data_IF_332160418429
#
_entry.id   IF_332160418429
#
_cell.length_a   1.000
_cell.length_b   1.000
_cell.length_c   1.000
_cell.angle_alpha   90.00
_cell.angle_beta   90.00
_cell.angle_gamma   90.00
#
_symmetry.space_group_name_H-M   'P 1'
#
loop_
_entity.id
_entity.type
_entity.pdbx_description
1 polymer ?
#
# COMPACT_ATOMS: atom_id res chain seq x y z
N UNK A 1 -12.74 -0.62 -14.24
CA UNK A 1 -11.80 0.35 -13.62
C UNK A 1 -10.00 0.04 -14.18
N UNK A 2 -9.41 1.01 -14.10
CA UNK A 2 -8.41 1.22 -14.64
C UNK A 2 -7.37 1.16 -13.91
N UNK A 3 -6.28 -0.25 -14.31
CA UNK A 3 -4.62 -0.53 -13.16
C UNK A 3 -3.22 -0.27 -14.06
N UNK A 4 -3.44 0.05 -14.95
CA UNK A 4 -2.52 0.56 -16.51
C UNK A 4 -1.21 -0.80 -15.94
N UNK A 5 -0.30 -0.03 -14.72
CA UNK A 5 0.91 -0.29 -15.20
C UNK A 5 1.00 -1.41 -14.00
N UNK A 6 0.07 -2.22 -13.28
CA UNK A 6 0.00 -3.11 -12.15
C UNK A 6 -1.16 -3.81 -12.37
N UNK A 7 -1.43 -5.16 -11.90
CA UNK A 7 -2.08 -5.99 -12.44
C UNK A 7 -2.98 -6.29 -10.67
N UNK A 8 -4.00 -6.47 -10.33
CA UNK A 8 -4.60 -6.41 -8.81
C UNK A 8 -4.33 -7.67 -8.45
N UNK A 9 -4.40 -8.47 -9.15
CA UNK A 9 -3.70 -10.24 -8.66
C UNK A 9 -2.60 -10.54 -8.99
N UNK A 10 -1.17 -9.44 -9.14
CA UNK A 10 0.02 -9.62 -9.02
C UNK A 10 0.65 -10.12 -7.65
N UNK A 11 1.46 -10.81 -7.65
CA UNK A 11 2.33 -11.38 -6.37
C UNK A 11 2.59 -10.00 -5.32
N UNK A 12 2.25 -10.24 -4.16
CA UNK A 12 2.92 -8.90 -3.17
C UNK A 12 4.41 -8.94 -3.57
N UNK A 13 5.13 -7.58 -2.77
CA UNK A 13 6.42 -7.77 -2.20
C UNK A 13 7.27 -7.22 -3.80
N UNK A 14 6.86 -7.73 -5.00
CA UNK A 14 7.70 -7.04 -6.28
C UNK A 14 8.25 -5.65 -6.43
N UNK A 15 8.52 -5.03 -7.15
CA UNK A 15 9.11 -3.53 -7.52
C UNK A 15 7.84 -2.64 -7.44
N UNK A 16 6.83 -3.28 -8.54
CA UNK A 16 5.89 -2.05 -8.99
C UNK A 16 4.57 -2.79 -7.96
N UNK A 17 4.92 -4.05 -7.63
CA UNK A 17 3.22 -4.11 -6.57
C UNK A 17 3.14 -3.88 -4.92
N UNK A 18 1.95 -3.59 -4.59
CA UNK A 18 2.49 -2.98 -3.14
C UNK A 18 0.27 -2.94 -2.72
N UNK A 19 0.10 -1.69 -2.25
CA UNK A 19 -0.71 -1.57 -1.55
C UNK A 19 -2.01 -0.85 -2.58
N UNK A 20 -1.52 -0.42 -3.63
CA UNK A 20 -2.19 0.02 -5.01
C UNK A 20 -3.15 -1.70 -5.37
N UNK A 21 -2.39 -2.47 -5.59
CA UNK A 21 -3.11 -3.70 -6.23
C UNK A 21 -4.11 -4.36 -4.72
N UNK A 22 -3.89 -4.51 -4.00
CA UNK A 22 -4.42 -4.67 -2.53
C UNK A 22 -6.20 -3.73 -2.86
N UNK A 23 -5.50 -3.08 -2.99
CA UNK A 23 -6.92 -1.27 -3.08
C UNK A 23 -7.96 -2.08 -4.29
N UNK A 24 -7.08 -1.73 -5.17
CA UNK A 24 -8.05 -2.07 -6.45
C UNK A 24 -8.53 -3.82 -6.45
N UNK A 25 -7.84 -4.78 -6.19
CA UNK A 25 -8.68 -6.20 -5.57
C UNK A 25 -9.74 -5.99 -5.10
N UNK A 26 -9.47 -5.75 -3.83
CA UNK A 26 -10.55 -5.62 -2.47
C UNK A 26 -11.76 -4.93 -2.98
N UNK A 27 -11.22 -3.54 -2.90
CA UNK A 27 -12.48 -2.57 -3.96
C UNK A 27 -13.60 -3.21 -4.40
N UNK A 28 -12.63 -4.06 -5.43
CA UNK A 28 -13.58 -4.63 -6.79
C UNK A 28 -14.35 -5.72 -6.12
N UNK A 29 -13.93 -6.65 -5.16
CA UNK A 29 -14.90 -7.35 -4.72
C UNK A 29 -15.67 -6.83 -4.03
N UNK A 30 -15.50 -5.68 -3.49
CA UNK A 30 -16.53 -5.40 -2.32
C UNK A 30 -18.16 -4.68 -3.27
N UNK A 31 -17.36 -3.96 -3.84
CA UNK A 31 -18.09 -3.36 -5.45
C UNK A 31 -19.04 -4.70 -6.17
N UNK A 32 -18.58 -5.67 -6.35
CA UNK A 32 -19.33 -7.17 -6.37
C UNK A 32 -20.06 -7.77 -5.88
N UNK A 33 -20.02 -7.24 -4.48
CA UNK A 33 -20.43 -7.71 -3.23
C UNK A 33 -21.80 -6.91 -3.21
N UNK A 34 -21.37 -5.99 -3.59
CA UNK A 34 -22.81 -4.59 -3.77
C UNK A 34 -23.57 -4.66 -5.00
N UNK A 35 -23.16 -5.75 -5.99
CA UNK A 35 -24.10 -5.95 -6.89
C UNK A 35 -23.48 -4.85 -8.51
N UNK A 36 -22.25 -4.06 -7.79
CA UNK A 36 -21.92 -3.52 -9.48
C UNK A 36 -20.89 -4.00 -10.27
N UNK A 37 -21.21 -4.37 -10.90
CA UNK A 37 -20.19 -5.03 -11.94
C UNK A 37 -18.94 -4.37 -12.57
N UNK A 38 -17.63 -4.74 -12.45
CA UNK A 38 -16.26 -4.54 -12.87
C UNK A 38 -15.64 -5.26 -13.75
N UNK A 39 -15.24 -4.48 -14.32
CA UNK A 39 -13.78 -4.91 -15.58
C UNK A 39 -12.45 -4.17 -14.88
N UNK A 40 -11.43 -4.88 -14.36
CA UNK A 40 -10.19 -4.23 -14.11
C UNK A 40 -9.00 -4.46 -15.51
N UNK A 41 -9.24 -3.12 -16.25
CA UNK A 41 -8.27 -2.95 -17.24
C UNK A 41 -6.84 -3.02 -16.68
N UNK A 42 -6.06 -4.06 -17.15
CA UNK A 42 -4.26 -3.86 -16.96
C UNK A 42 -3.39 -4.51 -17.97
N UNK A 43 -2.61 -3.37 -18.15
CA UNK A 43 -1.61 -4.09 -19.45
C UNK A 43 -1.20 -5.51 -19.21
N UNK A 44 -1.13 -6.57 -20.33
CA UNK A 44 -0.23 -7.45 -20.10
C UNK A 44 1.01 -7.76 -19.88
N UNK A 45 1.73 -8.17 -19.30
CA UNK A 45 2.83 -8.12 -18.68
C UNK A 45 3.55 -9.62 -18.65
N UNK A 46 3.09 -10.36 -19.37
CA UNK A 46 3.03 -12.12 -19.61
C UNK A 46 2.34 -12.92 -20.39
N UNK A 47 2.75 -13.14 -21.88
CA UNK A 47 2.10 -13.53 -22.66
C UNK A 47 1.30 -14.97 -22.34
N UNK A 48 1.53 -15.87 -21.37
CA UNK A 48 1.57 -16.79 -20.91
C UNK A 48 0.18 -16.49 -19.82
N UNK A 49 -0.46 -15.73 -19.60
CA UNK A 49 -1.22 -15.33 -18.57
C UNK A 49 -2.71 -15.07 -19.41
N UNK A 50 -4.01 -16.09 -19.48
CA UNK A 50 -5.03 -15.55 -19.87
C UNK A 50 -4.99 -13.93 -19.82
N UNK A 51 -6.06 -13.71 -21.00
CA UNK A 51 -6.15 -12.45 -20.66
C UNK A 51 -7.35 -11.81 -20.59
N UNK A 52 -7.99 -13.26 -20.03
CA UNK A 52 -9.49 -12.48 -19.13
C UNK A 52 -9.27 -13.68 -17.85
N UNK A 53 -9.26 -12.81 -16.88
CA UNK A 53 -9.30 -13.85 -15.68
C UNK A 53 -10.67 -13.06 -14.34
N UNK A 54 -11.59 -14.86 -14.04
CA UNK A 54 -12.26 -14.18 -12.84
C UNK A 54 -12.32 -14.40 -11.83
N UNK A 55 -11.24 -14.44 -11.05
CA UNK A 55 -10.73 -14.16 -9.84
C UNK A 55 -11.18 -13.73 -8.75
N UNK A 56 -11.80 -12.39 -9.58
CA UNK A 56 -11.96 -11.12 -8.18
C UNK A 56 -13.78 -11.49 -7.57
N UNK A 57 -14.74 -12.60 -8.22
CA UNK A 57 -15.57 -13.23 -7.89
C UNK A 57 -16.86 -12.25 -8.40
N UNK A 58 -17.98 -12.59 -7.44
CA UNK A 58 -19.13 -11.75 -8.72
C UNK A 58 -19.47 -11.18 -9.36
N UNK A 59 -18.53 -12.17 -11.05
CA UNK A 59 -18.95 -11.65 -12.12
C UNK A 59 -18.29 -10.75 -12.42
N UNK A 60 -16.72 -10.26 -11.79
CA UNK A 60 -15.80 -8.95 -12.30
C UNK A 60 -14.67 -9.70 -12.55
N UNK A 61 -14.02 -9.15 -13.49
CA UNK A 61 -12.91 -9.43 -14.29
C UNK A 61 -11.77 -8.51 -14.19
N UNK A 62 -10.47 -9.29 -14.39
CA UNK A 62 -9.14 -8.74 -14.77
C UNK A 62 -8.67 -8.71 -16.06
N UNK A 63 -8.63 -7.75 -16.98
CA UNK A 63 -8.45 -8.09 -18.33
C UNK A 63 -7.14 -7.69 -18.74
N UNK A 64 -6.21 -8.21 -19.13
CA UNK A 64 -4.99 -7.88 -19.55
C UNK A 64 -4.88 -7.66 -20.72
N UNK A 65 -4.60 -6.19 -20.96
CA UNK A 65 -4.71 -5.77 -22.30
C UNK A 65 -3.06 -6.02 -23.11
N UNK A 66 -3.14 -6.63 -24.08
CA UNK A 66 -1.84 -6.13 -24.84
C UNK A 66 -1.24 -4.97 -25.34
N UNK A 67 -0.09 -4.33 -24.78
CA UNK A 67 -0.40 -2.98 -25.47
C UNK A 67 1.69 -2.89 -25.57
N UNK A 68 2.35 -2.71 -26.59
CA UNK A 68 3.65 -3.31 -26.20
C UNK A 68 3.85 -4.20 -26.37
N UNK A 69 5.39 -4.96 -26.02
CA UNK A 69 5.59 -6.32 -25.45
C UNK A 69 5.10 -7.01 -24.06
N UNK A 70 4.47 -8.28 -23.94
CA UNK A 70 3.84 -9.03 -23.30
C UNK A 70 4.74 -8.89 -22.27
N UNK A 71 5.66 -8.20 -21.63
CA UNK A 71 6.99 -8.53 -20.46
C UNK A 71 6.96 -7.07 -19.51
N UNK A 72 7.39 -7.33 -18.43
CA UNK A 72 7.74 -5.74 -17.70
C UNK A 72 9.05 -5.08 -18.10
N UNK A 73 8.10 -3.89 -17.80
CA UNK A 73 8.68 -2.66 -18.70
C UNK A 73 8.95 -2.09 -17.90
N UNK A 74 10.17 -0.83 -17.72
CA UNK A 74 10.67 0.33 -16.74
C UNK A 74 9.22 1.29 -17.04
N UNK A 75 8.83 1.82 -16.13
CA UNK A 75 7.88 3.05 -15.77
C UNK A 75 7.77 3.93 -17.07
N UNK A 76 9.12 4.23 -17.58
CA UNK A 76 9.12 5.71 -18.14
C UNK A 76 8.57 5.18 -19.88
N UNK A 77 9.25 3.62 -19.81
CA UNK A 77 8.91 3.00 -21.20
C UNK A 77 7.00 2.72 -21.37
N UNK A 78 6.99 2.46 -20.67
CA UNK A 78 5.57 2.32 -20.34
C UNK A 78 4.07 3.27 -21.15
N UNK A 79 4.64 4.72 -20.94
CA UNK A 79 3.79 5.67 -21.39
C UNK A 79 3.72 5.51 -22.73
N UNK A 80 4.35 5.10 -23.60
CA UNK A 80 4.57 4.96 -24.85
C UNK A 80 3.55 3.69 -25.47
N UNK A 81 2.93 3.27 -24.74
CA UNK A 81 2.25 2.33 -24.92
C UNK A 81 0.53 2.41 -24.62
N UNK A 82 0.36 3.59 -23.49
CA UNK A 82 -0.67 3.86 -23.31
C UNK A 82 -1.92 4.07 -24.57
N UNK A 83 -1.35 4.53 -26.04
CA UNK A 83 -2.27 4.66 -26.68
C UNK A 83 -3.24 2.93 -27.31
N UNK A 84 -1.93 2.60 -27.23
CA UNK A 84 -2.08 0.97 -27.73
C UNK A 84 -3.23 0.30 -26.20
N UNK A 85 -2.93 0.49 -25.20
CA UNK A 85 -3.55 -0.24 -24.37
C UNK A 85 -5.23 0.62 -24.43
N UNK A 86 -5.54 1.85 -24.62
CA UNK A 86 -6.73 2.16 -24.76
C UNK A 86 -7.96 1.37 -26.20
N UNK A 87 -6.80 1.31 -27.24
CA UNK A 87 -6.99 0.66 -28.37
C UNK A 87 -7.72 -0.43 -28.09
N UNK A 88 -7.02 -1.29 -27.59
CA UNK A 88 -7.20 -2.60 -26.83
C UNK A 88 -8.68 -2.79 -26.19
N UNK A 89 -8.99 -1.88 -25.05
CA UNK A 89 -10.09 -1.62 -24.08
C UNK A 89 -11.00 -1.65 -24.96
N UNK A 90 -11.22 -0.69 -26.46
CA UNK A 90 -12.22 0.23 -26.94
C UNK A 90 -12.55 -1.33 -27.46
N UNK A 91 -11.46 -2.35 -28.77
CA UNK A 91 -11.72 -3.25 -28.90
C UNK A 91 -12.47 -4.46 -28.06
N UNK A 92 -12.08 -4.75 -27.04
CA UNK A 92 -12.51 -5.74 -25.74
C UNK A 92 -13.96 -5.42 -25.72
N UNK A 93 -14.36 -3.79 -25.47
CA UNK A 93 -15.94 -3.43 -24.89
C UNK A 93 -16.66 -3.87 -26.43
N UNK A 94 -16.52 -3.42 -27.29
CA UNK A 94 -17.33 -3.41 -29.07
C UNK A 94 -17.37 -4.86 -29.20
N UNK A 95 -16.65 -5.60 -28.75
CA UNK A 95 -16.70 -7.05 -29.66
C UNK A 95 -17.44 -8.11 -28.39
N UNK A 96 -17.59 -7.33 -26.94
CA UNK A 96 -18.44 -7.90 -26.26
C UNK A 96 -19.77 -7.29 -26.07
N UNK A 97 -19.94 -5.93 -26.86
CA UNK A 97 -21.18 -5.24 -26.64
C UNK A 97 -21.48 -4.71 -24.97
N UNK A 98 -20.10 -4.45 -24.49
CA UNK A 98 -20.29 -3.69 -23.21
C UNK A 98 -19.98 -2.62 -23.49
N UNK A 99 -20.59 -1.71 -22.34
CA UNK A 99 -20.77 -0.51 -22.05
C UNK A 99 -21.06 0.27 -20.70
N UNK A 100 -20.14 0.98 -20.06
CA UNK A 100 -19.40 1.57 -19.24
C UNK A 100 -19.89 2.77 -18.89
N UNK A 101 -20.79 3.04 -17.38
CA UNK A 101 -21.15 3.90 -16.71
C UNK A 101 -20.23 5.05 -16.29
N UNK A 102 -18.88 3.87 -15.98
CA UNK A 102 -18.25 5.16 -15.14
C UNK A 102 -16.72 4.51 -15.42
N UNK A 103 -15.86 5.43 -14.92
CA UNK A 103 -14.34 4.73 -14.95
C UNK A 103 -13.75 5.58 -13.91
N UNK A 104 -13.26 4.33 -13.27
CA UNK A 104 -12.28 4.41 -11.63
C UNK A 104 -10.98 4.32 -12.22
N UNK A 105 -9.82 5.48 -12.36
CA UNK A 105 -8.77 4.99 -12.55
C UNK A 105 -7.42 5.14 -11.84
N UNK A 106 -6.44 4.30 -11.56
CA UNK A 106 -5.57 3.95 -9.98
C UNK A 106 -4.12 4.54 -11.05
N UNK A 107 -3.74 5.49 -10.46
CA UNK A 107 -2.46 6.10 -10.07
C UNK A 107 -2.20 6.58 -11.62
N UNK A 108 -1.60 7.85 -11.77
CA UNK A 108 -1.68 9.31 -12.98
C UNK A 108 -1.26 8.31 -14.48
N UNK A 109 -0.95 7.13 -14.79
CA UNK A 109 -0.59 6.90 -15.62
C UNK A 109 -1.87 5.99 -16.14
N UNK A 110 -2.81 5.55 -15.30
CA UNK A 110 -4.52 4.90 -15.82
C UNK A 110 -5.24 6.52 -15.52
N UNK A 111 -4.68 7.31 -15.53
CA UNK A 111 -5.96 8.31 -15.95
C UNK A 111 -5.47 9.34 -17.13
N UNK A 112 -4.26 8.80 -17.50
CA UNK A 112 -4.13 9.88 -19.10
C UNK A 112 -5.04 8.58 -19.80
N UNK A 113 -4.70 7.23 -19.50
CA UNK A 113 -5.41 6.31 -20.14
C UNK A 113 -6.75 6.90 -20.38
N UNK A 114 -7.39 6.93 -19.17
CA UNK A 114 -8.93 7.07 -19.03
C UNK A 114 -9.26 8.44 -19.75
N UNK A 115 -8.45 9.78 -20.36
CA UNK A 115 -8.62 10.82 -20.64
C UNK A 115 -9.79 10.17 -22.33
N UNK A 116 -8.87 9.35 -23.34
CA UNK A 116 -9.40 8.89 -24.40
C UNK A 116 -10.93 7.89 -24.22
N UNK A 117 -11.17 7.31 -22.90
CA UNK A 117 -12.11 6.38 -22.92
C UNK A 117 -13.02 7.41 -22.33
N UNK A 118 -13.11 8.27 -21.09
CA UNK A 118 -13.89 9.64 -21.37
C UNK A 118 -14.78 9.94 -22.32
N UNK A 119 -13.74 10.53 -22.89
CA UNK A 119 -14.06 11.37 -23.91
C UNK A 119 -14.52 10.74 -25.29
N UNK A 120 -14.67 8.80 -25.46
CA UNK A 120 -15.06 8.28 -26.65
C UNK A 120 -16.52 7.93 -25.71
N UNK A 121 -16.21 7.04 -24.63
CA UNK A 121 -18.01 7.06 -23.78
C UNK A 121 -18.61 7.28 -23.36
N UNK A 122 -18.17 8.59 -23.13
CA UNK A 122 -19.09 9.87 -22.51
C UNK A 122 -19.55 10.17 -21.25
N UNK A 123 -18.65 8.99 -20.29
CA UNK A 123 -18.85 8.91 -18.85
C UNK A 123 -17.73 9.82 -17.98
N UNK A 124 -18.29 9.28 -16.76
CA UNK A 124 -17.57 10.63 -15.85
C UNK A 124 -16.30 10.04 -15.46
N UNK A 125 -15.17 10.29 -14.85
CA UNK A 125 -13.96 9.57 -14.52
C UNK A 125 -13.82 10.07 -13.12
N UNK A 126 -13.86 8.83 -12.23
CA UNK A 126 -13.14 9.06 -10.49
C UNK A 126 -11.58 8.66 -10.89
N UNK A 127 -10.66 9.49 -10.09
CA UNK A 127 -9.23 9.06 -10.50
C UNK A 127 -8.88 9.26 -8.71
N UNK A 128 -7.93 8.15 -8.07
CA UNK A 128 -7.16 7.85 -6.91
C UNK A 128 -5.53 7.82 -7.49
N UNK A 129 -4.84 8.64 -6.84
CA UNK A 129 -3.47 8.87 -6.98
C UNK A 129 -2.83 7.53 -6.40
N UNK A 130 -2.60 7.28 -5.31
CA UNK A 130 -2.12 6.28 -4.49
C UNK A 130 -0.72 6.82 -3.90
N UNK A 131 -0.37 7.86 -4.84
CA UNK A 131 1.38 8.06 -4.45
C UNK A 131 1.42 9.39 -4.86
N UNK A 132 2.22 10.70 -4.50
CA UNK A 132 2.28 12.06 -5.44
C UNK A 132 3.61 11.69 -5.84
N UNK A 133 3.68 12.34 -7.01
CA UNK A 133 5.10 12.61 -7.65
C UNK A 133 6.07 13.49 -6.51
N UNK A 134 5.42 14.87 -6.44
CA UNK A 134 6.01 16.22 -6.03
C UNK A 134 6.59 15.67 -4.28
N UNK A 135 5.88 14.52 -3.77
CA UNK A 135 5.85 14.17 -2.26
C UNK A 135 7.05 13.09 -2.39
N UNK A 136 7.49 12.19 -3.28
CA UNK A 136 8.26 11.44 -3.86
C UNK A 136 9.60 12.64 -3.84
N UNK A 137 9.17 13.42 -4.88
CA UNK A 137 10.84 14.09 -4.98
C UNK A 137 11.13 14.70 -3.61
N UNK A 138 10.46 15.39 -3.19
CA UNK A 138 10.82 15.48 -1.55
C UNK A 138 11.43 15.37 -0.54
N UNK A 139 11.08 13.58 -0.46
CA UNK A 139 12.00 12.67 0.26
C UNK A 139 12.86 12.13 -0.29
N UNK A 140 12.91 11.92 -1.49
CA UNK A 140 14.22 11.37 -2.28
C UNK A 140 15.78 11.67 -1.73
N UNK A 141 16.22 10.80 -1.67
CA UNK A 141 18.14 10.91 -1.02
C UNK A 141 18.69 11.29 -1.92
N UNK A 142 18.50 10.62 -3.19
CA UNK A 142 19.03 11.03 -4.95
C UNK A 142 18.62 11.38 -5.71
N UNK A 143 18.97 11.84 -6.53
CA UNK A 143 18.20 12.11 -8.32
C UNK A 143 17.87 10.84 -8.96
N UNK A 144 17.63 9.94 -8.23
CA UNK A 144 17.63 8.15 -9.12
C UNK A 144 16.02 7.92 -8.33
N UNK A 145 16.36 8.36 -7.36
CA UNK A 145 14.75 8.11 -6.49
C UNK A 145 13.63 8.99 -7.12
N UNK A 146 14.15 10.57 -7.50
CA UNK A 146 13.10 11.11 -8.38
C UNK A 146 12.44 10.46 -9.39
N UNK A 147 11.68 10.66 -9.61
CA UNK A 147 10.73 10.82 -11.26
C UNK A 147 10.67 11.94 -11.93
N UNK A 148 10.77 11.73 -12.67
CA UNK A 148 11.15 13.18 -13.94
C UNK A 148 9.60 13.78 -13.56
N UNK A 149 9.81 14.83 -14.24
CA UNK A 149 8.79 15.86 -14.24
C UNK A 149 7.34 15.22 -15.42
N UNK A 150 8.17 14.27 -16.30
CA UNK A 150 6.99 13.84 -17.32
C UNK A 150 5.60 13.18 -16.17
N UNK A 151 5.95 12.65 -14.87
CA UNK A 151 4.88 12.42 -13.96
C UNK A 151 4.19 13.66 -13.49
N UNK A 152 5.31 14.80 -13.00
CA UNK A 152 4.31 15.67 -12.71
C UNK A 152 3.17 16.46 -13.71
N UNK A 153 3.81 16.45 -15.08
CA UNK A 153 2.67 17.25 -15.87
C UNK A 153 1.69 16.22 -16.30
N UNK A 154 1.66 14.59 -16.29
CA UNK A 154 0.55 13.51 -15.91
C UNK A 154 -0.51 13.93 -14.83
N UNK A 155 -0.10 14.27 -13.74
CA UNK A 155 -0.49 13.91 -12.67
C UNK A 155 -1.59 15.51 -12.15
N UNK A 156 -0.83 16.56 -13.08
CA UNK A 156 -1.55 18.02 -13.28
C UNK A 156 -2.72 17.72 -14.18
N UNK A 157 -2.68 17.38 -15.14
CA UNK A 157 -3.53 16.88 -16.17
C UNK A 157 -4.39 15.83 -15.90
N UNK A 158 -4.21 15.32 -14.83
CA UNK A 158 -5.52 14.08 -14.56
C UNK A 158 -5.90 14.44 -13.75
N UNK A 159 -5.71 15.53 -12.73
CA UNK A 159 -6.26 16.67 -11.97
C UNK A 159 -7.34 17.51 -12.36
N UNK A 160 -6.94 17.61 -13.65
CA UNK A 160 -8.18 18.97 -14.14
C UNK A 160 -9.02 17.85 -15.01
N UNK A 161 -9.01 16.57 -15.44
CA UNK A 161 -9.41 15.63 -15.88
C UNK A 161 -11.02 15.15 -15.09
N UNK A 162 -10.32 14.60 -14.17
CA UNK A 162 -11.21 14.03 -13.29
C UNK A 162 -12.46 14.81 -12.97
N UNK A 163 -13.56 14.00 -12.92
CA UNK A 163 -14.92 14.97 -12.46
C UNK A 163 -14.80 14.78 -10.65
N UNK A 164 -13.64 13.76 -10.16
CA UNK A 164 -13.74 13.38 -9.09
C UNK A 164 -12.25 12.91 -8.17
N UNK A 165 -11.50 13.34 -7.42
CA UNK A 165 -10.74 13.15 -7.07
C UNK A 165 -10.55 12.05 -5.73
N UNK A 166 -9.97 11.21 -5.39
CA UNK A 166 -10.55 10.45 -4.17
C UNK A 166 -8.84 10.28 -3.64
N UNK A 167 -8.51 11.49 -2.41
CA UNK A 167 -7.69 10.99 -1.68
C UNK A 167 -7.58 10.17 -0.35
N UNK A 168 -6.56 9.55 -0.10
CA UNK A 168 -6.61 8.91 0.84
C UNK A 168 -6.62 9.28 2.42
N UNK A 169 -6.18 10.34 2.52
CA UNK A 169 -6.37 11.46 3.61
C UNK A 169 -6.48 12.91 3.85
N UNK A 170 -6.64 13.21 4.67
CA UNK A 170 -6.70 15.09 5.09
C UNK A 170 -4.93 15.53 4.07
N UNK A 171 -4.09 14.71 4.92
CA UNK A 171 -2.55 15.45 4.32
C UNK A 171 -2.64 14.81 2.66
N UNK A 172 -2.81 13.80 1.87
CA UNK A 172 -3.01 14.33 0.86
C UNK A 172 -3.95 15.29 -0.22
N UNK A 173 -5.36 15.14 0.49
CA UNK A 173 -6.05 16.49 0.28
C UNK A 173 -5.07 17.61 0.26
N UNK A 174 -4.27 18.13 1.24
CA UNK A 174 -3.99 19.31 1.74
C UNK A 174 -2.56 19.33 0.52
N UNK A 175 -1.92 18.21 0.43
CA UNK A 175 -0.59 17.96 -0.84
C UNK A 175 -0.99 18.29 -1.79
N UNK A 176 -2.27 18.10 -2.55
CA UNK A 176 -3.15 18.00 -3.87
C UNK A 176 -3.21 20.00 -3.82
N UNK A 177 -4.04 20.21 -2.98
CA UNK A 177 -4.37 21.70 -2.65
C UNK A 177 -2.85 22.70 -2.75
N UNK A 178 -1.74 22.27 -2.17
CA UNK A 178 -0.76 23.20 -2.08
C UNK A 178 0.26 23.23 -3.06
N UNK A 179 0.35 21.52 -3.39
CA UNK A 179 1.33 21.29 -4.43
C UNK A 179 1.20 21.60 -5.91
N UNK A 180 0.11 21.04 -5.85
CA UNK A 180 -1.04 20.49 -7.43
C UNK A 180 -1.97 21.91 -7.60
N UNK A 181 -2.37 22.97 -6.95
CA UNK A 181 -2.94 23.91 -6.37
C UNK A 181 -4.13 23.28 -7.60
N UNK A 182 -4.54 22.19 -6.61
CA UNK A 182 -5.80 21.48 -7.22
C UNK A 182 -7.00 22.12 -6.63
N UNK A 183 -8.31 22.41 -7.41
CA UNK A 183 -9.63 22.82 -7.15
C UNK A 183 -9.77 21.55 -5.71
N UNK A 184 -9.97 22.26 -4.58
CA UNK A 184 -10.51 20.60 -3.57
C UNK A 184 -12.32 20.35 -3.69
N UNK A 185 -12.75 21.27 -3.92
CA UNK A 185 -14.22 21.00 -4.30
C UNK A 185 -14.81 20.06 -5.18
N UNK A 186 -13.51 19.25 -5.81
CA UNK A 186 -13.43 17.97 -6.81
C UNK A 186 -12.65 16.69 -5.77
N UNK A 187 -12.63 16.69 -4.91
CA UNK A 187 -11.36 15.80 -4.15
C UNK A 187 -12.46 15.35 -2.72
N UNK A 188 -12.34 14.13 -2.80
CA UNK A 188 -12.99 13.85 -1.58
C UNK A 188 -12.46 12.81 -0.47
N UNK A 189 -12.27 12.96 0.59
CA UNK A 189 -11.03 12.10 1.33
C UNK A 189 -12.33 10.86 2.16
N UNK A 190 -11.44 10.11 1.05
CA UNK A 190 -11.61 8.25 1.36
C UNK A 190 -10.71 7.48 1.62
N UNK A 191 -10.45 7.19 3.03
CA UNK A 191 -9.29 6.43 3.10
C UNK A 191 -9.57 4.52 2.36
N UNK A 192 -8.17 3.65 2.45
CA UNK A 192 -8.26 2.36 1.75
C UNK A 192 -9.03 1.65 2.90
N UNK A 193 -9.49 0.66 2.54
CA UNK A 193 -10.04 -0.58 3.46
C UNK A 193 -9.33 -1.58 3.82
N UNK A 194 -9.53 -2.35 4.81
CA UNK A 194 -9.29 -3.56 5.36
C UNK A 194 -10.13 -4.73 5.21
N UNK A 195 -9.58 -5.99 4.72
CA UNK A 195 -10.55 -6.87 4.87
C UNK A 195 -11.03 -7.60 6.64
N UNK A 196 -11.56 -6.82 7.23
CA UNK A 196 -12.16 -7.45 8.59
C UNK A 196 -12.05 -8.90 8.54
N UNK A 197 -12.36 -9.87 7.81
CA UNK A 197 -12.64 -11.55 7.53
C UNK A 197 -11.25 -11.71 7.66
N UNK A 198 -10.23 -11.29 6.97
CA UNK A 198 -8.65 -11.48 7.04
C UNK A 198 -7.86 -11.47 8.28
N UNK A 199 -7.97 -9.97 8.54
CA UNK A 199 -7.29 -9.21 9.06
C UNK A 199 -8.10 -9.25 10.82
N UNK A 200 -8.08 -10.21 11.60
CA UNK A 200 -8.63 -10.17 13.33
C UNK A 200 -7.78 -10.54 14.05
N UNK A 201 -7.60 -10.25 15.31
CA UNK A 201 -7.04 -10.59 16.36
C UNK A 201 -6.57 -12.07 16.32
N UNK A 202 -5.55 -12.45 16.30
CA UNK A 202 -5.50 -14.58 16.76
C UNK A 202 -4.44 -14.22 18.19
N UNK A 203 -4.42 -15.16 18.57
CA UNK A 203 -4.15 -15.16 20.39
C UNK A 203 -2.42 -15.14 19.84
N UNK A 204 -1.92 -14.77 20.50
CA UNK A 204 -0.54 -14.39 19.90
C UNK A 204 0.41 -15.46 20.67
N UNK A 205 0.07 -16.60 21.11
CA UNK A 205 0.72 -17.86 21.68
C UNK A 205 0.11 -19.29 20.31
N UNK A 206 -0.84 -18.93 19.40
CA UNK A 206 -1.24 -19.78 18.60
C UNK A 206 -0.54 -19.10 16.85
N UNK A 207 -0.21 -17.95 17.14
CA UNK A 207 -0.16 -17.18 16.04
C UNK A 207 2.02 -17.23 16.13
N UNK A 208 2.11 -17.14 16.67
CA UNK A 208 3.77 -17.82 16.93
C UNK A 208 4.17 -18.92 16.74
N UNK A 209 2.91 -20.27 17.11
CA UNK A 209 3.30 -21.65 16.74
C UNK A 209 3.18 -21.92 15.54
N UNK A 210 2.25 -20.80 14.52
CA UNK A 210 1.81 -21.18 13.74
C UNK A 210 3.38 -20.93 12.77
N UNK A 211 3.75 -19.50 12.90
CA UNK A 211 5.03 -19.42 12.64
C UNK A 211 6.66 -19.93 13.03
N UNK A 212 6.54 -19.77 13.63
CA UNK A 212 7.70 -21.11 14.34
C UNK A 212 8.28 -20.35 14.77
N UNK A 213 8.01 -19.11 16.21
CA UNK A 213 8.62 -18.28 16.83
C UNK A 213 7.92 -18.86 18.31
N UNK A 214 9.20 -18.71 18.81
CA UNK A 214 9.37 -19.25 20.17
C UNK A 214 8.57 -18.59 20.84
N UNK A 215 7.86 -19.32 21.99
CA UNK A 215 6.52 -18.04 22.87
C UNK A 215 7.47 -17.25 23.26
N UNK A 216 8.46 -17.29 23.95
CA UNK A 216 9.37 -16.14 25.41
C UNK A 216 9.88 -15.33 24.06
N UNK A 217 9.91 -15.52 22.91
CA UNK A 217 10.89 -14.55 21.97
C UNK A 217 10.22 -13.32 21.83
N UNK A 218 10.51 -12.06 21.84
CA UNK A 218 9.80 -10.94 21.96
C UNK A 218 9.78 -10.16 20.17
N UNK A 219 8.87 -10.70 19.51
CA UNK A 219 8.80 -10.21 18.02
C UNK A 219 8.34 -8.95 17.66
N UNK A 220 9.64 -8.06 17.20
CA UNK A 220 9.27 -6.84 16.16
C UNK A 220 8.80 -7.04 15.11
N UNK A 221 8.20 -6.32 14.18
CA UNK A 221 7.93 -6.89 12.52
C UNK A 221 7.76 -5.16 11.95
N UNK A 222 8.35 -5.40 10.80
CA UNK A 222 8.28 -4.93 10.03
C UNK A 222 8.12 -5.39 8.88
N UNK A 223 6.84 -5.12 7.92
CA UNK A 223 6.19 -5.33 6.53
C UNK A 223 6.64 -4.45 5.44
N UNK A 224 7.20 -4.65 4.42
CA UNK A 224 7.26 -3.92 3.40
C UNK A 224 8.06 -3.81 2.22
N UNK A 225 7.90 -2.91 1.24
CA UNK A 225 8.98 -3.32 0.34
C UNK A 225 10.34 -2.62 0.74
N UNK A 226 11.34 -3.35 0.20
CA UNK A 226 13.24 -2.74 0.81
C UNK A 226 13.07 -1.80 0.17
N UNK A 227 13.20 -0.69 0.70
CA UNK A 227 12.94 0.85 -0.59
C UNK A 227 14.29 1.56 0.73
N UNK A 228 14.60 2.72 0.37
CA UNK A 228 14.97 3.71 1.30
C UNK A 228 14.28 4.69 1.55
N UNK A 229 12.54 4.48 1.31
CA UNK A 229 11.73 5.39 1.83
C UNK A 229 11.30 4.92 2.92
N UNK A 230 11.55 3.47 3.36
CA UNK A 230 11.08 2.73 4.16
C UNK A 230 11.95 2.97 5.70
N UNK A 231 12.85 3.21 5.74
CA UNK A 231 13.33 3.88 6.78
C UNK A 231 13.92 2.56 7.53
N UNK A 232 14.21 1.62 6.94
CA UNK A 232 14.70 0.04 7.49
C UNK A 232 16.31 0.27 8.69
N UNK A 233 16.78 1.22 7.59
CA UNK A 233 18.19 1.97 8.82
C UNK A 233 17.67 2.41 10.00
N UNK A 234 16.88 3.54 9.70
CA UNK A 234 16.30 3.61 11.30
C UNK A 234 15.97 3.25 12.26
N UNK A 235 15.27 1.87 11.89
CA UNK A 235 14.73 0.63 12.44
C UNK A 235 15.82 -0.52 12.92
N UNK A 236 16.82 -0.33 12.45
CA UNK A 236 18.04 -1.01 12.36
C UNK A 236 18.91 -0.34 13.68
N UNK A 237 19.13 0.79 13.50
CA UNK A 237 20.12 1.63 14.45
C UNK A 237 19.16 1.40 15.74
N UNK A 238 17.93 1.55 15.74
CA UNK A 238 16.96 1.70 16.89
C UNK A 238 17.29 0.23 17.73
N UNK A 239 16.78 -1.21 16.97
CA UNK A 239 17.70 -2.14 17.57
C UNK A 239 19.03 -2.55 18.20
N UNK A 240 20.29 -1.68 17.00
CA UNK A 240 21.55 -1.52 17.92
C UNK A 240 21.37 -0.76 19.38
N UNK A 241 20.52 0.61 19.48
CA UNK A 241 20.55 1.15 20.81
C UNK A 241 20.16 -0.05 21.57
N UNK A 242 18.58 -0.68 20.97
CA UNK A 242 17.90 -1.32 22.35
C UNK A 242 19.33 -2.56 22.83
N UNK A 243 20.05 -3.05 22.27
CA UNK A 243 21.13 -4.51 22.42
C UNK A 243 22.06 -3.88 23.31
N UNK A 244 22.50 -2.57 23.07
CA UNK A 244 23.52 -1.89 23.82
C UNK A 244 23.32 -1.64 25.18
N UNK A 245 21.66 -1.13 25.36
CA UNK A 245 21.05 -1.01 26.79
C UNK A 245 20.93 -2.04 27.81
N UNK A 246 20.80 -3.15 26.95
CA UNK A 246 20.65 -4.71 27.55
C UNK A 246 19.33 -4.76 28.18
N UNK A 247 18.79 -6.30 27.33
CA UNK A 247 17.88 -6.69 27.03
C UNK A 247 18.13 -7.98 27.90
N UNK A 248 17.94 -8.08 28.96
CA UNK A 248 18.52 -9.72 29.24
C UNK A 248 17.43 -10.47 29.44
N UNK A 249 16.25 -10.36 29.92
CA UNK A 249 15.14 -11.58 30.10
C UNK A 249 14.46 -12.18 29.62
N UNK A 250 14.45 -11.42 27.93
CA UNK A 250 13.64 -12.26 26.69
C UNK A 250 14.53 -11.87 25.60
N UNK A 251 15.04 -12.94 24.55
CA UNK A 251 15.36 -12.34 23.28
C UNK A 251 14.16 -11.60 22.42
N UNK A 252 14.43 -11.09 21.76
CA UNK A 252 14.03 -9.78 20.89
C UNK A 252 14.22 -9.86 19.19
N UNK A 253 13.84 -10.33 18.64
CA UNK A 253 13.77 -10.65 16.95
C UNK A 253 13.51 -9.86 16.73
N UNK A 254 13.79 -8.91 15.22
CA UNK A 254 13.00 -8.00 14.29
C UNK A 254 12.98 -9.13 13.06
N UNK A 255 11.51 -9.20 12.57
CA UNK A 255 11.57 -9.97 11.66
C UNK A 255 11.09 -8.47 10.49
N UNK A 256 11.76 -8.59 9.16
CA UNK A 256 11.94 -8.14 8.47
C UNK A 256 10.86 -9.22 7.48
N UNK A 257 9.79 -8.58 7.02
CA UNK A 257 9.00 -9.11 5.90
C UNK A 257 8.75 -8.59 4.46
N UNK A 258 9.59 -8.91 3.43
CA UNK A 258 9.80 -8.44 1.72
C UNK A 258 10.75 -8.25 1.48
N UNK A 259 11.36 -7.49 -0.07
CA UNK A 259 12.45 -8.17 -0.83
C UNK A 259 12.21 -9.78 -0.88
N UNK A 260 13.58 -9.88 -1.69
CA UNK A 260 13.55 -11.49 -1.74
C UNK A 260 15.44 -11.31 -1.13
N UNK A 261 15.89 -12.02 0.16
CA UNK A 261 17.02 -12.33 0.64
C UNK A 261 17.46 -13.55 -0.01
N UNK A 262 17.10 -14.66 -0.73
CA UNK A 262 17.70 -15.55 -1.45
C UNK A 262 17.90 -15.59 -3.01
N UNK A 263 17.95 -14.34 -3.65
CA UNK A 263 18.40 -14.27 -4.96
C UNK A 263 19.92 -13.99 -4.94
N UNK A 264 20.31 -14.71 -6.10
CA UNK A 264 22.00 -13.63 -6.19
C UNK A 264 22.25 -12.59 -5.77
N UNK A 265 23.68 -11.94 -5.75
CA UNK A 265 24.06 -10.56 -5.37
C UNK A 265 23.72 -9.48 -6.39
N UNK A 266 23.58 -10.27 -7.77
CA UNK A 266 23.23 -9.52 -8.83
C UNK A 266 21.79 -9.47 -9.18
N UNK A 267 21.19 -9.95 -8.28
CA UNK A 267 19.92 -9.79 -8.72
C UNK A 267 19.00 -8.91 -7.49
N UNK A 268 19.75 -8.80 -6.50
CA UNK A 268 19.73 -8.29 -5.03
C UNK A 268 19.53 -6.91 -5.29
N UNK A 269 18.57 -5.82 -4.61
CA UNK A 269 18.14 -4.88 -5.03
C UNK A 269 19.71 -3.86 -3.98
N UNK A 270 20.04 -2.80 -4.03
CA UNK A 270 21.29 -1.77 -3.72
C UNK A 270 20.97 -1.77 -2.26
N UNK A 271 19.40 -1.20 -1.81
CA UNK A 271 18.99 -1.26 -0.50
C UNK A 271 19.06 -2.40 0.41
N UNK A 272 18.47 -3.44 -0.53
CA UNK A 272 18.38 -4.79 0.91
C UNK A 272 20.34 -5.04 0.70
N UNK A 273 21.32 -4.98 0.10
CA UNK A 273 22.55 -5.38 0.19
C UNK A 273 22.87 -4.19 1.26
N UNK A 274 22.99 -2.91 1.37
CA UNK A 274 23.15 -2.20 2.24
C UNK A 274 22.50 -2.30 3.65
N UNK A 275 21.78 -2.80 3.84
CA UNK A 275 20.83 -3.05 5.27
C UNK A 275 21.29 -4.44 5.83
N UNK A 276 21.71 -5.64 4.75
CA UNK A 276 21.83 -6.54 5.64
C UNK A 276 23.84 -6.24 5.77
N UNK A 277 24.30 -6.00 4.63
CA UNK A 277 25.82 -5.11 5.64
C UNK A 277 25.50 -4.18 6.99
N UNK A 278 24.96 -3.44 7.10
CA UNK A 278 24.54 -2.74 7.93
C UNK A 278 24.28 -3.63 9.34
N UNK A 279 23.18 -4.36 9.33
CA UNK A 279 23.22 -5.71 10.50
C UNK A 279 24.47 -6.19 10.58
N UNK A 280 25.37 -6.89 9.62
CA UNK A 280 26.62 -7.37 9.84
C UNK A 280 27.26 -6.45 10.93
N UNK A 281 27.76 -5.17 10.19
CA UNK A 281 28.50 -4.07 10.92
C UNK A 281 28.52 -3.86 12.35
N UNK A 282 26.93 -4.26 12.54
CA UNK A 282 26.25 -3.69 13.99
C UNK A 282 26.16 -5.18 15.17
N UNK A 283 26.50 -6.14 14.03
CA UNK A 283 26.09 -7.39 14.90
C UNK A 283 25.20 -7.87 15.23
N UNK A 284 23.77 -7.21 14.63
CA UNK A 284 22.69 -7.59 14.99
C UNK A 284 22.15 -9.22 14.10
N UNK A 285 22.98 -10.44 13.36
CA UNK A 285 22.44 -11.22 12.65
C UNK A 285 21.21 -12.35 14.00
N UNK A 286 21.95 -12.57 14.92
CA UNK A 286 20.61 -12.98 15.72
C UNK A 286 19.40 -12.06 16.23
N UNK A 287 19.59 -10.37 16.08
CA UNK A 287 18.25 -9.76 16.41
C UNK A 287 17.41 -9.73 15.06
N UNK A 288 18.08 -9.40 13.82
CA UNK A 288 17.30 -9.45 12.68
C UNK A 288 17.54 -10.04 12.06
N UNK A 289 16.18 -10.27 11.19
CA UNK A 289 16.01 -11.64 10.04
C UNK A 289 15.04 -11.18 9.22
N UNK A 290 15.79 -11.39 8.01
CA UNK A 290 15.02 -10.94 6.23
C UNK A 290 14.33 -12.16 6.14
N UNK A 291 13.19 -12.45 5.91
CA UNK A 291 12.27 -12.96 5.89
C UNK A 291 11.88 -13.36 4.38
N UNK A 292 11.65 -12.44 3.89
CA UNK A 292 11.68 -12.52 2.36
C UNK A 292 10.05 -12.05 2.07
N UNK A 293 9.44 -12.49 1.19
CA UNK A 293 8.15 -11.99 0.76
C UNK A 293 7.58 -13.19 1.46
N UNK A 294 6.26 -12.85 1.94
CA UNK A 294 5.10 -13.75 2.70
C UNK A 294 4.19 -13.62 2.06
N UNK A 295 3.23 -14.43 1.86
CA UNK A 295 2.00 -14.39 1.14
C UNK A 295 0.80 -14.06 2.22
N UNK A 296 -0.13 -13.72 1.41
CA UNK A 296 -1.06 -12.15 2.35
C UNK A 296 -1.87 -13.07 3.60
N UNK A 297 -2.00 -14.26 2.91
CA UNK A 297 -3.30 -15.31 3.98
C UNK A 297 -2.62 -15.81 5.46
N UNK A 298 -0.42 -15.68 5.69
CA UNK A 298 0.06 -15.65 6.87
C UNK A 298 0.09 -13.93 7.49
N UNK A 299 0.13 -13.19 6.64
CA UNK A 299 0.38 -11.41 7.91
C UNK A 299 -0.27 -11.55 9.01
N UNK A 300 -2.07 -12.61 8.78
CA UNK A 300 -2.17 -11.99 10.30
C UNK A 300 -1.55 -12.47 11.30
N UNK A 301 -1.01 -13.81 11.15
CA UNK A 301 -0.74 -14.10 12.12
C UNK A 301 0.91 -13.60 12.56
N UNK A 302 1.42 -13.15 11.45
CA UNK A 302 2.79 -12.57 12.01
C UNK A 302 2.17 -10.82 12.58
N UNK A 303 1.26 -10.64 11.88
CA UNK A 303 0.87 -9.36 12.98
C UNK A 303 0.60 -9.79 14.44
N UNK A 304 -0.27 -10.75 14.57
CA UNK A 304 -0.99 -10.89 15.96
C UNK A 304 0.02 -11.78 16.57
N UNK A 305 1.11 -12.13 16.38
CA UNK A 305 2.67 -12.86 16.64
C UNK A 305 3.60 -11.47 17.61
N UNK A 306 3.61 -10.14 17.16
CA UNK A 306 4.40 -9.29 17.26
C UNK A 306 3.80 -8.87 18.41
N UNK A 307 5.28 -8.02 18.99
CA UNK A 307 4.58 -7.02 20.59
C UNK A 307 4.86 -5.91 19.74
N UNK A 308 5.31 -5.62 18.49
CA UNK A 308 4.75 -3.69 17.39
C UNK A 308 5.49 -3.97 16.18
N UNK A 309 4.14 -3.75 15.43
CA UNK A 309 4.40 -3.97 14.13
C UNK A 309 5.20 -2.14 14.03
N UNK A 310 6.45 -2.18 13.29
CA UNK A 310 7.05 -1.02 13.02
C UNK A 310 7.31 -0.43 11.35
N UNK A 311 7.15 1.07 11.28
CA UNK A 311 6.81 1.48 10.19
C UNK A 311 7.38 3.04 9.95
N UNK A 312 8.99 2.86 9.99
CA UNK A 312 9.76 4.11 10.64
C UNK A 312 9.99 4.81 8.93
N UNK A 313 9.09 4.76 8.28
CA UNK A 313 8.91 5.59 6.75
C UNK A 313 9.26 7.08 6.60
N UNK A 314 10.16 7.45 5.51
CA UNK A 314 9.80 8.72 5.58
C UNK A 314 8.72 9.75 4.80
N UNK A 315 7.84 8.80 4.03
CA UNK A 315 6.63 8.93 3.70
C UNK A 315 5.86 7.50 3.48
N UNK A 316 4.91 7.98 3.53
CA UNK A 316 4.05 6.49 3.65
C UNK A 316 2.48 7.42 3.26
N UNK A 317 1.68 7.31 2.11
CA UNK A 317 0.34 7.91 1.26
C UNK A 317 -0.46 7.80 2.67
N UNK A 318 -1.00 6.58 2.96
CA UNK A 318 -1.91 6.41 3.67
C UNK A 318 -1.41 5.06 5.13
N UNK A 319 -0.57 4.45 4.72
CA UNK A 319 -0.52 2.58 5.71
C UNK A 319 -1.34 1.89 6.01
N UNK A 320 -1.42 1.12 4.94
CA UNK A 320 -1.98 -0.19 4.67
C UNK A 320 -1.53 -1.33 5.85
N UNK A 321 -0.51 -1.48 5.91
CA UNK A 321 0.05 -2.51 6.54
C UNK A 321 0.08 -1.83 8.23
N UNK A 322 0.42 -0.49 8.49
CA UNK A 322 0.04 -0.41 9.64
C UNK A 322 -2.17 -0.58 10.19
N UNK A 323 -2.69 -0.07 9.23
CA UNK A 323 -4.32 -0.76 9.32
C UNK A 323 -4.30 -2.22 9.26
N UNK A 324 -3.95 -2.74 8.46
CA UNK A 324 -3.50 -4.22 8.43
C UNK A 324 -3.42 -5.11 10.11
N UNK A 325 -2.33 -3.99 10.71
CA UNK A 325 -1.47 -4.85 11.54
C UNK A 325 -2.24 -4.24 13.29
N UNK A 326 -3.03 -3.01 12.79
CA UNK A 326 -4.14 -2.72 13.76
C UNK A 326 -5.33 -3.59 13.94
N UNK A 327 -6.00 -4.18 12.85
CA UNK A 327 -7.06 -5.07 12.53
C UNK A 327 -6.67 -6.14 13.06
N UNK A 328 -5.71 -6.56 13.56
CA UNK A 328 -5.01 -7.67 14.16
C UNK A 328 -4.66 -7.45 15.59
N UNK A 329 -5.26 -6.59 15.94
CA UNK A 329 -4.82 -6.57 17.29
C UNK A 329 -3.71 -5.77 17.99
N UNK A 330 -2.44 -5.21 16.84
CA UNK A 330 -0.99 -5.03 16.81
C UNK A 330 -1.18 -3.58 17.35
N UNK A 331 -0.17 -3.33 18.58
CA UNK A 331 0.09 -1.79 18.12
C UNK A 331 0.96 -1.52 17.39
N UNK A 332 0.62 0.19 16.83
CA UNK A 332 2.36 0.22 15.52
C UNK A 332 2.73 1.47 16.28
N UNK A 333 4.39 1.35 15.96
CA UNK A 333 4.96 2.30 16.04
C UNK A 333 5.64 3.07 14.46
N UNK A 334 4.99 4.07 14.09
CA UNK A 334 5.59 4.89 13.09
C UNK A 334 5.95 6.27 13.07
N UNK A 335 6.59 6.91 12.06
CA UNK A 335 7.20 7.99 11.48
C UNK A 335 5.97 8.80 11.57
N UNK A 336 5.93 10.17 12.36
CA UNK A 336 4.92 10.76 12.23
C UNK A 336 4.99 12.09 10.70
N UNK A 337 4.66 10.91 9.61
CA UNK A 337 4.74 11.50 8.29
C UNK A 337 2.93 11.25 7.27
N UNK A 338 2.82 11.75 6.82
CA UNK A 338 1.52 11.25 5.64
C UNK A 338 0.14 10.63 6.28
N UNK A 339 0.00 9.64 5.58
CA UNK A 339 -1.44 9.04 6.28
C UNK A 339 -0.80 8.43 7.61
N UNK A 340 0.57 8.11 8.03
CA UNK A 340 0.67 7.90 9.24
C UNK A 340 0.68 8.42 10.57
N UNK A 341 0.39 9.77 10.18
CA UNK A 341 0.10 10.48 11.42
C UNK A 341 -1.66 10.77 11.56
N UNK A 342 -2.63 10.01 10.82
CA UNK A 342 -3.46 10.17 10.90
C UNK A 342 -4.42 8.69 11.33
N UNK A 343 -3.73 7.97 10.83
CA UNK A 343 -4.19 6.71 11.21
C UNK A 343 -3.58 5.73 12.13
N UNK A 344 -2.05 6.04 13.02
CA UNK A 344 -1.36 6.01 14.37
C UNK A 344 -2.11 7.08 15.35
N UNK A 345 -2.63 7.03 16.79
CA UNK A 345 -3.07 7.53 17.33
C UNK A 345 -2.02 7.62 18.51
N UNK A 346 -1.24 8.52 18.52
CA UNK A 346 -0.09 8.21 19.59
C UNK A 346 -0.30 8.34 21.31
N UNK A 347 0.40 7.83 21.78
CA UNK A 347 -0.29 6.90 22.92
C UNK A 347 -1.69 6.05 23.20
N UNK A 348 -1.92 5.92 21.74
CA UNK A 348 -3.88 5.04 22.04
C UNK A 348 -3.48 3.52 21.57
N UNK A 349 -3.39 4.00 19.75
CA UNK A 349 -2.97 2.87 19.13
C UNK A 349 -1.68 2.51 18.85
N UNK A 350 -1.16 3.26 19.37
CA UNK A 350 0.69 3.10 19.38
C UNK A 350 1.47 4.17 19.42
N UNK A 351 2.81 4.03 18.98
CA UNK A 351 3.72 5.70 19.18
C UNK A 351 3.64 6.21 17.97
N UNK A 352 3.53 7.39 17.92
CA UNK A 352 4.30 8.31 16.94
C UNK A 352 5.77 8.79 16.35
N UNK A 353 6.52 8.84 16.29
CA UNK A 353 8.37 9.32 16.26
C UNK A 353 8.64 10.27 15.02
N UNK A 354 9.29 10.94 15.70
CA UNK A 354 9.89 11.88 14.41
C UNK A 354 10.90 11.09 13.30
N UNK A 355 10.86 11.35 12.33
CA UNK A 355 11.74 10.92 11.32
C UNK A 355 13.13 10.68 11.08
N UNK A 356 13.79 9.55 10.82
CA UNK A 356 15.46 9.79 11.55
C UNK A 356 15.62 9.62 12.67
N UNK A 357 14.45 9.48 13.90
CA UNK A 357 15.06 9.72 15.32
C UNK A 357 15.38 7.81 15.77
N UNK A 358 16.15 7.21 15.72
CA UNK A 358 16.40 5.87 15.94
C UNK A 358 16.56 5.38 17.64
N UNK A 359 16.49 6.41 18.20
CA UNK A 359 17.05 6.77 19.79
C UNK A 359 15.11 6.78 20.02
N UNK A 360 14.39 7.49 19.26
CA UNK A 360 12.58 8.12 20.03
C UNK A 360 12.49 6.69 19.42
N UNK A 361 12.34 5.94 18.82
CA UNK A 361 11.81 4.72 18.27
C UNK A 361 12.38 3.70 18.83
N UNK A 362 13.93 3.59 19.64
CA UNK A 362 14.13 2.62 20.76
C UNK A 362 13.32 2.82 21.81
N UNK A 363 12.99 4.01 22.04
CA UNK A 363 12.43 4.05 23.21
C UNK A 363 11.11 3.74 23.74
N UNK A 364 10.13 3.98 22.57
CA UNK A 364 8.34 3.70 22.43
C UNK A 364 8.83 1.78 21.86
N UNK A 365 9.40 1.22 21.46
CA UNK A 365 9.48 0.08 21.41
C UNK A 365 9.99 -0.99 22.53
N UNK A 366 11.01 -0.36 23.37
CA UNK A 366 10.82 -0.54 24.85
C UNK A 366 10.16 -0.39 25.78
N UNK A 367 9.04 0.69 25.39
CA UNK A 367 8.29 0.46 26.26
C UNK A 367 6.88 -0.32 26.24
N UNK A 368 6.60 -0.69 24.95
CA UNK A 368 5.83 -1.66 24.38
C UNK A 368 6.32 -2.76 24.88
N UNK A 369 7.73 -2.81 25.10
CA UNK A 369 8.14 -4.59 25.72
C UNK A 369 8.08 -4.80 26.81
N UNK A 370 8.40 -3.61 27.48
CA UNK A 370 8.25 -3.66 29.01
C UNK A 370 6.72 -3.48 29.64
N UNK A 371 5.61 -3.23 29.17
CA UNK A 371 5.00 -2.90 29.55
C UNK A 371 3.62 -3.27 28.78
N UNK A 372 3.61 -5.26 29.05
CA UNK A 372 2.69 -5.63 28.12
C UNK A 372 0.88 -4.98 28.71
N UNK A 373 0.82 -4.90 29.68
CA UNK A 373 -0.99 -4.59 29.88
C UNK A 373 -0.91 -3.33 28.88
N UNK A 374 -0.51 -2.30 29.01
CA UNK A 374 -0.04 -0.85 27.81
C UNK A 374 -0.02 -1.74 26.41
N UNK A 375 0.77 -1.98 25.98
CA UNK A 375 0.49 -2.79 25.08
C UNK A 375 -0.48 -3.40 24.45
N UNK A 376 -1.52 -4.22 25.43
CA UNK A 376 -2.58 -4.54 25.13
C UNK A 376 -3.63 -4.19 24.86
N UNK A 377 -3.90 -3.01 25.86
CA UNK A 377 -4.67 -2.01 25.54
C UNK A 377 -4.37 -1.22 24.23
N UNK A 378 -3.79 -0.68 23.90
CA UNK A 378 -3.22 -0.40 22.55
C UNK A 378 -3.85 -0.87 21.78
N UNK A 379 -3.79 -2.51 21.40
CA UNK A 379 -4.31 -3.31 20.48
C UNK A 379 -5.48 -3.31 20.36
N UNK A 380 -5.77 -3.16 21.70
CA UNK A 380 -7.77 -3.49 21.67
C UNK A 380 -8.01 -2.20 21.38
N UNK A 381 -7.45 -1.23 21.48
CA UNK A 381 -8.34 0.57 20.58
C UNK A 381 -7.82 0.41 19.39
N UNK A 382 -6.53 -0.30 19.11
CA UNK A 382 -6.32 -0.37 17.86
C UNK A 382 -7.40 -1.11 16.60
N UNK A 383 -7.28 -2.43 17.15
CA UNK A 383 -8.81 -3.33 16.73
C UNK A 383 -10.24 -2.34 16.71
N UNK A 384 -10.50 -1.74 17.61
CA UNK A 384 -11.59 -1.02 17.57
C UNK A 384 -11.36 -0.36 16.15
N UNK A 385 -10.50 0.38 16.11
CA UNK A 385 -10.14 1.62 15.36
C UNK A 385 -10.42 1.22 14.15
N UNK A 386 -9.71 -0.19 14.02
CA UNK A 386 -9.78 -0.59 12.36
C UNK A 386 -11.14 -0.89 11.65
N UNK A 387 -11.93 -1.30 12.91
CA UNK A 387 -13.61 -1.41 12.34
C UNK A 387 -14.44 -0.12 11.40
N UNK A 388 -13.84 1.34 11.67
CA UNK A 388 -14.50 2.12 10.85
C UNK A 388 -13.63 2.13 9.33
N UNK A 389 -12.84 0.84 9.09
CA UNK A 389 -11.79 1.05 7.96
C UNK A 389 -12.06 -0.36 7.14
N UNK A 390 -13.54 -1.35 7.63
CA UNK A 390 -13.86 -2.21 6.96
C UNK A 390 -13.73 -1.94 5.30
N UNK A 391 -13.87 -2.86 4.40
CA UNK A 391 -14.62 -2.47 3.05
C UNK A 391 -15.60 -2.18 2.99
N UNK A 392 -16.89 -2.65 3.66
CA UNK A 392 -18.15 -2.42 3.57
C UNK A 392 -18.36 -1.40 3.43
N UNK A 393 -17.83 -0.22 4.76
CA UNK A 393 -17.99 0.97 4.93
C UNK A 393 -17.25 2.07 3.93
N UNK A 394 -16.17 1.51 3.82
CA UNK A 394 -15.04 2.67 2.50
C UNK A 394 -15.86 2.24 1.12
N UNK A 395 -16.49 1.16 0.68
CA UNK A 395 -16.96 0.90 -1.02
C UNK A 395 -18.50 1.12 -0.48
N UNK A 396 -19.15 1.39 0.59
CA UNK A 396 -20.70 2.32 0.76
C UNK A 396 -20.11 3.87 -0.15
N UNK A 397 -18.73 4.52 0.70
CA UNK A 397 -18.48 6.05 0.57
C UNK A 397 -17.86 6.26 -0.86
N UNK A 398 -17.23 5.01 -1.87
CA UNK A 398 -16.88 5.12 -2.88
C UNK A 398 -18.04 4.97 -3.86
N UNK A 399 -19.09 4.01 -3.57
CA UNK A 399 -20.83 4.29 -4.06
C UNK A 399 -21.03 5.64 -4.30
N UNK A 400 -21.34 6.22 -3.32
CA UNK A 400 -21.25 7.49 -3.15
C UNK A 400 -20.88 9.11 -3.88
N UNK A 401 -19.82 8.46 -3.93
CA UNK A 401 -18.41 9.50 -4.91
C UNK A 401 -19.38 9.18 -6.42
N UNK A 402 -19.48 7.40 -6.73
CA UNK A 402 -20.17 7.18 -8.34
C UNK A 402 -21.55 7.96 -8.50
N UNK A 403 -22.27 7.57 -7.23
CA UNK A 403 -23.85 7.91 -7.57
C UNK A 403 -23.91 9.51 -7.55
N UNK A 404 -22.94 10.41 -7.53
CA UNK A 404 -22.95 12.06 -7.44
C UNK A 404 -22.32 12.19 -8.82
N UNK A 405 -21.38 11.98 -9.54
CA UNK A 405 -21.09 11.91 -10.73
C UNK A 405 -22.13 11.78 -11.51
N UNK A 406 -22.64 10.55 -11.64
CA UNK A 406 -23.71 10.02 -12.53
C UNK A 406 -24.58 10.94 -12.28
N UNK A 407 -25.50 11.35 -11.07
CA UNK A 407 -26.83 12.04 -10.48
C UNK A 407 -26.40 13.62 -11.59
N UNK A 408 -25.00 14.05 -11.44
CA UNK A 408 -24.58 15.51 -11.92
C UNK A 408 -24.62 15.78 -13.48
N UNK A 409 -24.92 14.41 -14.53
CA UNK A 409 -25.73 13.91 -15.61
C UNK A 409 -26.74 14.61 -15.84
N UNK A 410 -27.62 13.62 -15.46
CA UNK A 410 -28.85 13.74 -15.64
C UNK A 410 -29.63 15.27 -15.61
N UNK A 411 -28.96 15.95 -15.24
CA UNK A 411 -29.34 17.77 -14.88
C UNK A 411 -28.84 18.70 -15.81
#
# INVERSE_FOLDING_TARGET
MLSYHTCPLATLGGKDTGGMNVYVRDLTKELGRMGIEVDVFTRSQDEHVPHVLHDLGYGNRVVHVPAGPEVPLPKPELAEYIPQFVSGILEFSQHRGLQYDLIHSHYWMSGIAAQALKEMWNVPLVHMFHTLGMMKQRVARDKSEAEGDYRLRGEQKVLRLADRVIAATPAELAQLQWLYQADVGHVEVIPPGVDLTHFYPILPEEAKEFIGVPPCDRMLLFVGRIEPLKGLDTLIEAIAIMRREGFEDCPICLSIIGGDPQVSDEEMSAEMTRLQEMREDLDLEDMVTFLGKRSQDTLPYYYSASEAVVMPSHYESFGKVALEAMACGTPVVASHVGGLAFLVQDGVTGFTVPVDEPRALADCLKELINRPELRQKMGEQAAELAQRYGWDTIAGQIVEVYEEVLGTRET
#
